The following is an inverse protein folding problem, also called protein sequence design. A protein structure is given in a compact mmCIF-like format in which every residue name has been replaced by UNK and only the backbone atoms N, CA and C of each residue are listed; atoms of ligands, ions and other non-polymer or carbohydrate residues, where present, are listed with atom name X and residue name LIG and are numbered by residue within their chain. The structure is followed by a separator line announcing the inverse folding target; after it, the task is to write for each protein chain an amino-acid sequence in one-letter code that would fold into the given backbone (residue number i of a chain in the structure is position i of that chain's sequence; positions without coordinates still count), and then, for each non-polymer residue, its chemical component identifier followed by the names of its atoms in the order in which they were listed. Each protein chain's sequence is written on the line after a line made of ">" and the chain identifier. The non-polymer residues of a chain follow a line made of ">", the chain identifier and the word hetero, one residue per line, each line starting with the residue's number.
data_IF_610691035482
#
_entry.id   IF_610691035482
#
_cell.length_a   1.000
_cell.length_b   1.000
_cell.length_c   1.000
_cell.angle_alpha   90.00
_cell.angle_beta   90.00
_cell.angle_gamma   90.00
#
_symmetry.space_group_name_H-M   'P 1'
#
loop_
_entity.id
_entity.type
_entity.pdbx_description
1 polymer ?
#
# COMPACT_ATOMS: atom_id res chain seq x y z
N UNK A 1 -29.42 -15.30 -22.86
CA UNK A 1 -28.51 -14.25 -22.00
C UNK A 1 -28.74 -13.19 -23.46
N UNK A 2 -29.53 -12.83 -23.90
CA UNK A 2 -30.00 -11.33 -25.00
C UNK A 2 -30.13 -10.11 -24.31
N UNK A 3 -30.48 -10.32 -23.44
CA UNK A 3 -30.85 -8.58 -22.53
C UNK A 3 -29.55 -8.34 -21.69
N UNK A 4 -28.93 -9.58 -21.53
CA UNK A 4 -27.65 -9.42 -20.98
C UNK A 4 -26.51 -8.70 -21.61
N UNK A 5 -26.34 -9.29 -23.06
CA UNK A 5 -25.69 -8.61 -23.84
C UNK A 5 -25.80 -7.49 -24.36
N UNK A 6 -27.51 -6.75 -24.67
CA UNK A 6 -27.75 -5.78 -24.66
C UNK A 6 -27.37 -4.78 -23.70
N UNK A 7 -27.29 -5.21 -22.35
CA UNK A 7 -27.39 -4.34 -21.15
C UNK A 7 -25.45 -3.79 -21.14
N UNK A 8 -24.79 -5.37 -21.60
CA UNK A 8 -23.39 -4.65 -21.22
C UNK A 8 -22.57 -4.26 -22.58
N UNK A 9 -23.57 -4.01 -23.39
CA UNK A 9 -23.26 -2.80 -24.70
C UNK A 9 -23.08 -1.33 -24.44
N UNK A 10 -23.95 -1.39 -23.89
CA UNK A 10 -24.22 0.27 -22.99
C UNK A 10 -23.11 0.91 -22.55
N UNK A 11 -22.29 1.67 -23.33
CA UNK A 11 -21.20 2.33 -22.74
C UNK A 11 -21.66 3.76 -21.32
N UNK A 12 -20.56 3.78 -20.85
CA UNK A 12 -20.79 4.34 -19.35
C UNK A 12 -22.08 4.27 -18.62
N UNK A 13 -22.70 3.01 -18.75
CA UNK A 13 -23.93 2.65 -17.86
C UNK A 13 -23.21 1.71 -16.31
N UNK A 14 -23.59 2.20 -15.10
CA UNK A 14 -23.49 1.79 -14.49
C UNK A 14 -24.07 0.53 -13.52
N UNK A 15 -25.14 0.54 -14.51
CA UNK A 15 -26.22 -0.96 -14.51
C UNK A 15 -25.24 -1.70 -15.37
N UNK A 16 -24.69 -1.79 -16.48
CA UNK A 16 -23.96 -2.40 -16.98
C UNK A 16 -22.57 -2.90 -16.82
N UNK A 17 -22.18 -1.78 -16.00
CA UNK A 17 -20.73 -1.86 -15.03
C UNK A 17 -21.13 -3.15 -14.28
N UNK A 18 -22.22 -3.10 -13.26
CA UNK A 18 -22.07 -3.12 -11.86
C UNK A 18 -22.69 -4.94 -12.85
N UNK A 19 -23.33 -5.29 -13.61
CA UNK A 19 -23.92 -6.36 -14.61
C UNK A 19 -22.20 -7.04 -14.69
N UNK A 20 -21.12 -6.42 -15.43
CA UNK A 20 -20.33 -6.83 -15.58
C UNK A 20 -19.34 -7.69 -14.69
N UNK A 21 -19.52 -6.83 -13.33
CA UNK A 21 -18.79 -7.72 -12.25
C UNK A 21 -19.66 -8.32 -11.73
N UNK A 22 -20.55 -8.20 -11.60
CA UNK A 22 -21.16 -9.35 -10.89
C UNK A 22 -20.88 -10.84 -11.90
N UNK A 23 -20.93 -10.64 -12.88
CA UNK A 23 -20.19 -12.03 -14.15
C UNK A 23 -19.13 -12.30 -13.78
N UNK A 24 -18.31 -11.68 -13.93
CA UNK A 24 -17.29 -11.85 -12.97
C UNK A 24 -16.96 -12.77 -11.90
N UNK A 25 -17.81 -12.10 -10.87
CA UNK A 25 -17.61 -12.67 -9.43
C UNK A 25 -18.13 -13.94 -10.04
N UNK A 26 -19.60 -13.98 -10.49
CA UNK A 26 -20.03 -15.30 -10.61
C UNK A 26 -18.86 -16.52 -11.33
N UNK A 27 -18.59 -15.94 -12.51
CA UNK A 27 -17.16 -16.57 -12.83
C UNK A 27 -16.01 -17.35 -12.68
N UNK A 28 -15.37 -16.45 -11.51
CA UNK A 28 -14.51 -16.90 -10.39
C UNK A 28 -15.05 -17.85 -9.37
N UNK A 29 -16.12 -17.52 -8.77
CA UNK A 29 -16.61 -18.49 -7.54
C UNK A 29 -17.07 -20.24 -8.18
N UNK A 30 -17.73 -19.97 -9.79
CA UNK A 30 -17.76 -21.20 -10.17
C UNK A 30 -16.49 -21.99 -10.40
N UNK A 31 -15.30 -21.39 -11.25
CA UNK A 31 -14.16 -21.93 -11.15
C UNK A 31 -13.43 -22.29 -9.86
N UNK A 32 -13.31 -21.67 -9.18
CA UNK A 32 -13.16 -22.41 -7.30
C UNK A 32 -14.01 -23.47 -6.69
N UNK A 33 -15.32 -23.31 -7.09
CA UNK A 33 -16.20 -24.78 -6.90
C UNK A 33 -16.04 -25.76 -7.71
N UNK A 34 -15.56 -25.46 -8.45
CA UNK A 34 -15.34 -26.29 -9.85
C UNK A 34 -13.82 -27.21 -9.62
N UNK A 35 -13.18 -26.72 -9.24
CA UNK A 35 -11.59 -27.02 -8.57
C UNK A 35 -11.43 -27.97 -7.20
N UNK A 36 -12.64 -26.94 -6.36
CA UNK A 36 -12.56 -28.01 -5.28
C UNK A 36 -13.24 -29.25 -5.36
N UNK A 37 -14.33 -29.39 -6.12
CA UNK A 37 -15.43 -30.77 -6.01
C UNK A 37 -15.37 -31.17 -7.73
N UNK A 38 -14.12 -31.91 -8.01
CA UNK A 38 -14.17 -32.07 -9.71
C UNK A 38 -15.11 -33.40 -9.76
N UNK A 39 -15.57 -33.80 -8.96
CA UNK A 39 -15.90 -35.35 -8.79
C UNK A 39 -17.86 -35.07 -8.61
N UNK A 40 -18.05 -34.07 -8.70
CA UNK A 40 -19.58 -33.13 -8.45
C UNK A 40 -20.37 -34.05 -9.71
N UNK A 41 -21.63 -34.21 -9.38
CA UNK A 41 -21.86 -34.18 -10.76
C UNK A 41 -22.56 -33.29 -11.78
N UNK A 42 -22.60 -32.11 -11.06
CA UNK A 42 -23.07 -30.94 -11.83
C UNK A 42 -21.67 -30.17 -12.34
N UNK A 43 -20.41 -30.52 -12.53
CA UNK A 43 -19.26 -30.00 -13.05
C UNK A 43 -19.06 -30.35 -14.76
N UNK A 44 -20.16 -30.67 -15.44
CA UNK A 44 -20.30 -30.56 -16.87
C UNK A 44 -20.94 -29.36 -17.50
N UNK A 45 -22.13 -29.80 -16.23
CA UNK A 45 -22.66 -28.30 -16.43
C UNK A 45 -22.22 -26.86 -16.35
N UNK A 46 -21.42 -27.07 -14.82
CA UNK A 46 -20.99 -25.84 -14.65
C UNK A 46 -19.48 -25.60 -15.82
N UNK A 47 -19.31 -26.23 -16.47
CA UNK A 47 -17.88 -25.96 -17.61
C UNK A 47 -18.69 -25.29 -18.73
N UNK A 48 -19.78 -25.48 -18.75
CA UNK A 48 -20.67 -24.93 -20.41
C UNK A 48 -21.51 -24.05 -19.64
N UNK A 49 -21.60 -23.56 -18.52
CA UNK A 49 -22.00 -22.69 -18.12
C UNK A 49 -21.08 -21.72 -18.19
N UNK A 50 -19.80 -21.93 -17.72
CA UNK A 50 -18.64 -20.84 -17.49
C UNK A 50 -18.10 -20.66 -18.97
N UNK A 51 -18.20 -21.49 -19.93
CA UNK A 51 -18.22 -20.79 -21.54
C UNK A 51 -19.35 -19.75 -21.87
N UNK A 52 -20.45 -19.90 -21.68
CA UNK A 52 -21.85 -19.12 -21.69
C UNK A 52 -21.30 -17.65 -21.09
N UNK A 53 -20.50 -18.00 -19.89
CA UNK A 53 -20.23 -16.67 -18.71
C UNK A 53 -19.13 -15.99 -19.66
N UNK A 54 -18.12 -16.32 -20.30
CA UNK A 54 -17.12 -16.28 -21.40
C UNK A 54 -17.51 -15.50 -22.24
N UNK A 55 -18.37 -16.32 -23.12
CA UNK A 55 -17.91 -15.17 -24.26
C UNK A 55 -19.39 -14.56 -23.86
N UNK A 56 -19.84 -14.25 -23.27
CA UNK A 56 -20.91 -12.81 -22.90
C UNK A 56 -19.97 -11.76 -22.31
N UNK A 57 -18.88 -12.19 -21.63
CA UNK A 57 -17.54 -11.59 -21.16
C UNK A 57 -16.95 -10.41 -22.57
N UNK A 58 -16.72 -11.00 -23.48
CA UNK A 58 -15.88 -10.76 -24.34
C UNK A 58 -16.48 -10.22 -24.89
N UNK A 59 -15.52 -8.70 -25.44
CA UNK A 59 -15.94 -7.22 -26.09
C UNK A 59 -16.28 -8.16 -27.87
N UNK A 60 -17.08 -7.56 -28.20
CA UNK A 60 -17.53 -8.12 -29.56
C UNK A 60 -16.28 -7.75 -30.38
N UNK A 61 -16.13 -8.60 -31.44
CA UNK A 61 -15.07 -8.83 -32.30
C UNK A 61 -14.76 -7.26 -33.22
N UNK A 62 -13.76 -6.38 -33.16
CA UNK A 62 -13.38 -5.31 -34.02
C UNK A 62 -13.21 -6.27 -35.39
N UNK A 63 -14.31 -5.92 -36.11
CA UNK A 63 -13.50 -6.26 -37.61
C UNK A 63 -12.42 -5.71 -38.12
N UNK A 64 -11.52 -6.61 -38.36
CA UNK A 64 -10.45 -6.38 -38.69
C UNK A 64 -10.45 -6.16 -40.28
N UNK A 65 -9.67 -5.27 -40.57
CA UNK A 65 -9.10 -4.58 -41.77
C UNK A 65 -7.69 -5.62 -42.31
N UNK A 66 -8.46 -5.91 -43.04
CA UNK A 66 -7.22 -6.50 -44.47
C UNK A 66 -6.27 -5.87 -44.97
N UNK A 67 -5.00 -6.13 -45.21
CA UNK A 67 -4.55 -5.67 -46.44
C UNK A 67 -4.48 -4.62 -47.09
N UNK A 68 -3.59 -3.44 -47.02
CA UNK A 68 -2.72 -2.89 -48.03
C UNK A 68 -1.41 -2.78 -47.74
N UNK A 69 -0.58 -3.43 -48.42
CA UNK A 69 1.02 -3.18 -48.23
C UNK A 69 1.64 -2.13 -48.95
N UNK A 70 2.55 -1.12 -48.07
CA UNK A 70 3.61 0.04 -48.47
C UNK A 70 4.37 -0.35 -47.36
N UNK A 71 5.96 -0.96 -48.58
CA UNK A 71 7.46 -0.70 -47.72
C UNK A 71 7.72 0.35 -47.52
N UNK A 72 8.11 1.08 -45.96
CA UNK A 72 9.35 1.75 -46.12
C UNK A 72 9.20 2.24 -44.48
N UNK A 73 10.72 1.89 -44.58
CA UNK A 73 11.29 2.41 -42.93
C UNK A 73 10.09 1.92 -41.68
N UNK A 74 11.23 1.22 -41.19
CA UNK A 74 11.20 0.60 -39.90
C UNK A 74 12.24 1.86 -39.18
N UNK A 75 11.71 3.07 -38.83
CA UNK A 75 11.92 4.00 -38.13
C UNK A 75 12.02 3.69 -36.49
N UNK A 76 13.02 2.51 -36.13
CA UNK A 76 13.15 2.26 -34.29
C UNK A 76 13.57 3.84 -33.96
N UNK A 77 12.46 4.27 -33.43
CA UNK A 77 12.97 5.25 -32.66
C UNK A 77 12.37 4.76 -31.57
N UNK A 78 13.20 3.58 -30.55
CA UNK A 78 13.23 3.43 -29.14
C UNK A 78 12.98 4.47 -28.38
N UNK A 79 12.21 5.17 -28.06
CA UNK A 79 12.77 6.36 -26.73
C UNK A 79 13.69 5.29 -26.06
N UNK A 80 14.73 4.93 -25.81
CA UNK A 80 15.58 4.92 -25.01
C UNK A 80 15.41 5.95 -23.53
N UNK A 81 15.07 5.20 -22.92
CA UNK A 81 15.27 6.01 -21.09
C UNK A 81 16.30 6.64 -21.01
N UNK A 82 16.72 7.48 -20.98
CA UNK A 82 18.09 8.59 -20.29
C UNK A 82 18.60 7.45 -19.00
N UNK A 83 17.68 7.28 -18.02
CA UNK A 83 18.28 6.76 -16.96
C UNK A 83 17.79 5.15 -16.67
N UNK A 84 18.15 4.76 -18.37
CA UNK A 84 18.20 3.31 -18.59
C UNK A 84 19.14 2.79 -17.36
N UNK A 85 20.47 3.01 -17.72
CA UNK A 85 21.48 2.66 -16.70
C UNK A 85 21.18 2.50 -15.23
N UNK A 86 20.98 3.43 -15.19
CA UNK A 86 20.16 3.95 -13.44
C UNK A 86 18.75 2.29 -13.31
N UNK A 87 17.89 2.06 -13.89
CA UNK A 87 16.89 1.01 -14.16
C UNK A 87 17.89 -0.63 -13.80
N UNK A 88 18.40 -0.63 -14.99
CA UNK A 88 19.91 -2.02 -14.88
C UNK A 88 20.30 -1.85 -13.94
N UNK A 89 21.08 -1.19 -12.83
CA UNK A 89 21.99 -0.71 -11.86
C UNK A 89 21.01 -1.44 -10.61
N UNK A 90 19.71 -0.81 -10.33
CA UNK A 90 18.88 -0.49 -9.55
C UNK A 90 18.33 -2.24 -9.33
N UNK A 91 17.74 -2.88 -10.87
CA UNK A 91 16.88 -4.06 -10.34
C UNK A 91 18.37 -5.53 -10.15
N UNK A 92 19.19 -5.16 -10.69
CA UNK A 92 20.52 -6.11 -11.02
C UNK A 92 21.18 -6.29 -9.09
N UNK A 93 21.02 -5.22 -8.23
CA UNK A 93 21.53 -4.90 -7.21
C UNK A 93 20.83 -5.85 -6.06
N UNK A 94 21.38 -6.99 -5.60
CA UNK A 94 21.03 -7.90 -4.69
C UNK A 94 20.37 -7.74 -3.03
N UNK A 95 20.98 -6.61 -2.39
CA UNK A 95 21.04 -6.32 -1.53
C UNK A 95 19.54 -5.63 -1.60
N UNK A 96 18.84 -4.60 -2.80
CA UNK A 96 17.88 -4.24 -2.70
C UNK A 96 17.20 -4.85 -3.08
N UNK A 97 17.21 -6.38 -3.83
CA UNK A 97 16.36 -7.20 -4.26
C UNK A 97 15.64 -8.05 -3.08
N UNK A 98 16.78 -8.08 -1.74
CA UNK A 98 16.15 -9.06 -0.56
C UNK A 98 14.95 -7.50 0.51
N UNK A 99 15.08 -6.84 0.23
CA UNK A 99 14.15 -5.50 0.94
C UNK A 99 13.33 -5.60 -0.03
N UNK A 100 13.30 -5.14 -1.20
CA UNK A 100 12.10 -4.72 -1.86
C UNK A 100 11.22 -5.54 -2.72
N UNK A 101 11.93 -7.17 -2.50
CA UNK A 101 11.81 -8.09 -3.71
C UNK A 101 11.99 -8.21 -4.59
N UNK A 102 11.90 -9.30 -5.86
CA UNK A 102 12.22 -9.64 -7.08
C UNK A 102 11.32 -8.51 -7.84
N UNK A 103 10.81 -7.27 -7.80
CA UNK A 103 9.55 -6.35 -8.52
C UNK A 103 10.89 -5.38 -9.49
N UNK A 104 10.09 -5.98 -10.75
CA UNK A 104 11.21 -4.85 -11.35
C UNK A 104 10.56 -3.65 -11.48
N UNK A 105 11.20 -2.04 -11.99
CA UNK A 105 10.72 -1.24 -11.88
C UNK A 105 9.89 -1.47 -13.33
N UNK A 106 8.67 -0.62 -13.38
CA UNK A 106 7.58 -0.39 -14.38
C UNK A 106 7.52 0.89 -14.85
N UNK A 107 7.91 2.01 -14.64
CA UNK A 107 7.81 3.43 -15.06
C UNK A 107 8.02 2.99 -16.68
N UNK A 108 7.86 4.25 -17.37
CA UNK A 108 7.79 4.32 -18.91
C UNK A 108 8.63 5.82 -19.26
N UNK A 109 8.70 6.75 -18.42
CA UNK A 109 9.51 7.59 -18.70
C UNK A 109 10.68 8.05 -17.61
N UNK A 110 11.64 9.33 -17.70
CA UNK A 110 12.85 8.97 -16.91
C UNK A 110 12.41 10.25 -15.12
N UNK A 111 10.79 10.35 -15.64
CA UNK A 111 10.69 11.68 -14.63
C UNK A 111 9.85 10.63 -13.78
N UNK A 112 9.38 9.29 -14.37
CA UNK A 112 8.67 8.43 -13.11
C UNK A 112 9.41 7.47 -12.71
N UNK A 113 10.51 7.16 -13.31
CA UNK A 113 11.78 6.15 -13.03
C UNK A 113 12.56 6.43 -12.00
N UNK A 114 12.65 8.11 -12.06
CA UNK A 114 13.34 8.37 -10.92
C UNK A 114 12.54 8.52 -9.47
N UNK A 115 10.74 8.85 -9.82
CA UNK A 115 10.33 8.94 -8.74
C UNK A 115 10.06 7.70 -7.85
N UNK A 116 9.72 6.69 -8.65
CA UNK A 116 9.60 4.99 -8.60
C UNK A 116 10.65 4.42 -7.38
N UNK A 117 12.28 4.75 -7.82
CA UNK A 117 13.26 4.65 -6.84
C UNK A 117 13.58 5.37 -6.09
N UNK A 118 13.02 6.54 -5.92
CA UNK A 118 12.92 7.39 -4.54
C UNK A 118 12.59 6.49 -3.66
N UNK A 119 10.97 6.34 -4.39
CA UNK A 119 10.12 6.05 -3.00
C UNK A 119 10.14 4.24 -2.95
N UNK A 120 10.75 3.94 -3.20
CA UNK A 120 11.16 2.52 -3.31
C UNK A 120 12.46 2.46 -2.14
N UNK A 121 13.29 3.70 -2.17
CA UNK A 121 14.32 3.78 -1.24
C UNK A 121 13.76 4.18 0.16
N UNK A 122 12.44 4.49 0.82
CA UNK A 122 11.73 5.00 1.21
C UNK A 122 11.64 4.19 2.42
N UNK A 123 11.90 2.06 2.05
CA UNK A 123 11.60 0.98 2.30
C UNK A 123 12.67 0.59 2.79
N UNK A 124 13.76 0.32 2.68
CA UNK A 124 14.93 -0.25 2.87
C UNK A 124 15.87 0.69 4.25
N UNK A 125 16.75 -0.39 4.63
CA UNK A 125 17.68 1.11 5.45
C UNK A 125 18.27 2.25 5.11
N UNK A 126 18.17 3.11 6.27
CA UNK A 126 18.58 4.55 5.96
C UNK A 126 20.04 4.47 4.95
N UNK A 127 20.91 3.33 5.92
CA UNK A 127 22.39 3.58 5.00
C UNK A 127 22.75 3.42 3.71
N UNK A 128 21.55 2.33 3.85
CA UNK A 128 21.41 2.02 1.78
C UNK A 128 20.61 3.01 1.26
N UNK A 129 19.53 3.25 2.41
CA UNK A 129 18.90 4.52 1.03
C UNK A 129 20.09 4.93 1.11
N UNK A 130 20.59 5.77 1.73
CA UNK A 130 21.17 6.83 1.45
C UNK A 130 22.89 7.03 0.73
N UNK A 131 23.42 5.82 0.45
CA UNK A 131 23.82 5.27 -0.95
C UNK A 131 23.63 5.28 -2.03
N UNK A 132 22.09 4.47 -2.18
CA UNK A 132 21.82 4.60 -3.24
C UNK A 132 21.02 5.67 -3.26
N UNK A 133 20.89 6.83 -2.82
CA UNK A 133 20.09 8.69 -2.81
C UNK A 133 21.29 9.02 -3.50
N UNK A 134 22.42 8.86 -2.94
CA UNK A 134 24.15 9.20 -3.83
C UNK A 134 24.23 9.12 -5.34
N UNK A 135 24.12 7.78 -5.14
CA UNK A 135 24.27 6.70 -6.76
C UNK A 135 23.63 7.31 -7.52
N UNK A 136 22.25 7.18 -7.56
CA UNK A 136 21.06 7.69 -8.50
C UNK A 136 21.47 9.54 -8.97
N UNK A 137 21.37 10.05 -7.73
CA UNK A 137 22.43 11.73 -8.50
C UNK A 137 23.22 11.54 -9.14
N UNK A 138 24.32 10.49 -8.87
CA UNK A 138 25.63 10.81 -9.86
C UNK A 138 24.81 10.12 -11.13
N UNK A 139 24.58 9.29 -10.83
CA UNK A 139 24.02 8.70 -12.47
C UNK A 139 23.31 9.76 -12.98
N UNK A 140 22.19 10.23 -12.28
CA UNK A 140 21.30 11.23 -13.35
C UNK A 140 22.24 12.44 -13.49
N UNK A 141 23.48 13.05 -13.34
CA UNK A 141 23.95 13.95 -13.24
C UNK A 141 25.12 13.79 -14.45
N UNK A 142 25.39 12.21 -14.86
CA UNK A 142 26.05 11.68 -16.03
C UNK A 142 25.41 12.28 -17.42
N UNK A 143 23.66 12.29 -17.18
CA UNK A 143 22.80 12.40 -17.97
C UNK A 143 22.74 13.92 -18.50
N UNK A 144 23.13 14.70 -17.62
CA UNK A 144 22.85 15.91 -17.54
C UNK A 144 21.60 16.88 -16.73
N UNK A 145 21.22 15.82 -15.51
CA UNK A 145 20.19 16.10 -14.68
C UNK A 145 20.93 16.61 -13.70
N UNK A 146 20.30 17.63 -12.96
CA UNK A 146 20.63 18.00 -11.88
C UNK A 146 19.54 17.95 -10.59
N UNK A 147 20.13 17.63 -9.10
CA UNK A 147 19.42 18.22 -8.40
C UNK A 147 18.22 19.52 -8.00
N UNK A 148 17.29 19.63 -7.75
CA UNK A 148 16.51 20.64 -7.92
C UNK A 148 15.60 20.50 -6.34
N UNK A 149 16.14 21.08 -5.30
CA UNK A 149 15.04 20.99 -3.99
C UNK A 149 14.01 22.33 -4.22
N UNK A 150 14.17 23.05 -5.26
CA UNK A 150 13.06 24.34 -5.59
C UNK A 150 12.08 23.67 -5.86
N UNK A 151 11.63 22.53 -6.89
CA UNK A 151 10.37 22.41 -7.45
C UNK A 151 9.79 20.71 -6.64
N UNK A 152 9.59 20.71 -5.38
CA UNK A 152 8.78 19.90 -4.73
C UNK A 152 7.15 19.58 -4.89
N UNK A 153 6.84 18.03 -4.57
CA UNK A 153 5.36 17.81 -4.71
C UNK A 153 5.30 18.01 -3.08
N UNK A 154 4.52 18.78 -3.05
CA UNK A 154 4.09 18.78 -1.11
C UNK A 154 2.68 18.22 -1.01
N UNK A 155 3.43 17.31 0.49
CA UNK A 155 2.32 16.23 1.32
C UNK A 155 2.42 16.60 2.45
N UNK A 156 0.96 16.93 2.68
CA UNK A 156 1.01 17.74 4.06
C UNK A 156 0.92 16.72 5.44
N UNK A 157 1.72 17.59 6.15
CA UNK A 157 2.38 16.79 7.42
C UNK A 157 2.27 17.88 8.49
N UNK A 158 3.01 17.23 9.90
CA UNK A 158 3.04 18.54 11.15
C UNK A 158 4.23 19.32 11.05
N UNK A 159 5.18 18.66 10.13
CA UNK A 159 6.68 19.47 10.03
C UNK A 159 6.98 19.18 8.44
N UNK A 160 7.78 20.20 8.32
CA UNK A 160 8.77 20.31 6.62
C UNK A 160 9.54 19.88 6.63
N UNK A 161 9.70 18.69 5.79
CA UNK A 161 11.09 17.51 5.06
C UNK A 161 10.99 17.75 3.52
N UNK A 162 12.34 17.10 3.23
CA UNK A 162 12.66 17.27 1.92
C UNK A 162 12.72 15.39 2.11
N UNK A 163 11.88 14.93 1.85
CA UNK A 163 11.84 13.34 1.21
C UNK A 163 13.35 12.74 0.10
N UNK A 164 12.66 13.63 -0.96
CA UNK A 164 13.93 13.57 -2.11
C UNK A 164 13.87 14.63 -2.98
N UNK A 165 15.12 15.17 -3.47
CA UNK A 165 15.31 16.11 -4.54
C UNK A 165 14.40 15.58 -6.04
N UNK A 166 13.90 16.64 -6.20
CA UNK A 166 13.33 16.84 -7.72
C UNK A 166 14.99 16.43 -9.06
N UNK A 167 14.47 16.84 -10.19
CA UNK A 167 15.42 17.20 -11.21
C UNK A 167 14.99 17.94 -12.15
N UNK A 168 16.46 18.76 -12.37
CA UNK A 168 16.38 20.06 -13.43
C UNK A 168 16.92 19.37 -14.66
N UNK A 169 17.39 20.09 -15.48
CA UNK A 169 18.12 19.96 -16.51
C UNK A 169 17.36 19.29 -17.58
N UNK A 170 18.68 18.35 -17.98
CA UNK A 170 18.18 16.89 -19.31
C UNK A 170 16.78 16.22 -19.21
N UNK A 171 16.53 16.34 -17.52
CA UNK A 171 15.63 15.51 -16.82
C UNK A 171 14.75 16.26 -16.54
N UNK A 172 13.58 16.97 -16.38
CA UNK A 172 12.60 17.61 -15.33
C UNK A 172 11.85 16.31 -14.51
N UNK A 173 11.51 16.81 -13.00
CA UNK A 173 10.65 15.93 -12.48
C UNK A 173 10.81 16.82 -11.10
N UNK A 174 9.50 16.71 -10.19
CA UNK A 174 9.34 17.18 -9.23
C UNK A 174 9.42 16.28 -7.85
N UNK A 175 10.71 16.52 -6.74
CA UNK A 175 10.55 15.79 -5.92
C UNK A 175 9.25 16.01 -4.69
N UNK A 176 9.93 15.58 -3.64
CA UNK A 176 8.77 14.97 -2.43
C UNK A 176 8.96 15.72 -0.96
N UNK A 177 8.16 16.27 -0.74
CA UNK A 177 8.51 16.85 0.68
C UNK A 177 7.16 16.85 1.69
N UNK A 178 7.38 16.82 2.59
CA UNK A 178 6.20 17.37 3.92
C UNK A 178 6.19 18.67 3.60
N UNK A 179 5.12 19.41 3.99
CA UNK A 179 4.83 20.44 4.58
C UNK A 179 3.81 20.88 5.82
N UNK A 180 4.24 21.18 6.05
CA UNK A 180 3.30 21.98 7.49
C UNK A 180 2.10 23.32 6.96
N UNK A 181 2.70 24.21 6.06
CA UNK A 181 1.67 25.06 5.49
C UNK A 181 1.09 24.35 4.01
N UNK A 182 1.39 22.97 3.80
CA UNK A 182 0.24 22.25 2.80
C UNK A 182 -0.64 21.33 3.74
N UNK A 183 -0.26 20.84 5.19
CA UNK A 183 -1.10 20.70 6.29
C UNK A 183 -2.40 21.64 6.52
N UNK A 184 -2.18 22.76 6.85
CA UNK A 184 -3.07 24.14 7.46
C UNK A 184 -3.87 24.46 6.00
N UNK A 185 -3.61 24.23 4.61
CA UNK A 185 -4.28 24.77 3.72
C UNK A 185 -5.32 23.76 3.63
N UNK A 186 -5.37 22.34 3.53
CA UNK A 186 -6.39 21.11 4.03
C UNK A 186 -7.52 21.62 4.93
N UNK A 187 -8.07 22.67 4.44
CA UNK A 187 -9.48 22.76 5.25
C UNK A 187 -10.08 22.18 5.70
N UNK A 188 -9.31 20.58 6.40
CA UNK A 188 -10.73 20.33 7.16
C UNK A 188 -10.49 19.59 8.68
N UNK A 189 -9.26 20.39 8.77
CA UNK A 189 -8.47 20.67 10.15
C UNK A 189 -8.88 22.38 11.23
N UNK A 190 -10.02 21.94 12.27
CA UNK A 190 -10.32 22.70 12.85
C UNK A 190 -9.61 22.09 14.51
N UNK A 191 -8.25 21.49 14.05
CA UNK A 191 -7.59 21.09 15.04
C UNK A 191 -6.40 21.78 15.24
N UNK A 192 -5.74 21.75 16.80
CA UNK A 192 -4.71 22.46 17.16
C UNK A 192 -3.70 22.48 15.94
N UNK A 193 -2.47 22.83 15.21
CA UNK A 193 -1.49 22.51 14.71
C UNK A 193 -0.63 21.52 14.45
N UNK A 194 -0.85 20.81 15.56
CA UNK A 194 0.30 19.58 16.49
C UNK A 194 -1.13 18.37 16.37
N UNK A 195 -2.10 18.16 15.87
CA UNK A 195 -2.66 16.87 15.43
C UNK A 195 -2.14 15.77 14.27
N UNK A 196 -1.00 14.80 15.48
CA UNK A 196 -0.05 14.01 14.42
C UNK A 196 -1.10 12.71 13.67
N UNK A 197 -2.41 12.18 14.84
CA UNK A 197 -3.43 11.43 13.99
C UNK A 197 -4.10 11.81 12.69
N UNK A 198 -4.36 13.59 12.78
CA UNK A 198 -4.86 14.16 11.46
C UNK A 198 -3.71 14.36 10.22
N UNK A 199 -2.36 14.75 10.74
CA UNK A 199 -1.13 14.69 9.93
C UNK A 199 -1.27 13.36 9.20
N UNK A 200 -0.81 12.15 9.80
CA UNK A 200 -1.05 10.89 9.34
C UNK A 200 -1.86 10.57 8.38
N UNK A 201 -3.24 10.57 8.87
CA UNK A 201 -4.66 10.51 7.62
C UNK A 201 -4.08 11.25 6.52
N UNK A 202 -3.68 12.34 6.39
CA UNK A 202 -3.63 13.32 5.34
C UNK A 202 -2.68 12.75 4.40
N UNK A 203 -1.28 12.72 4.97
CA UNK A 203 -0.51 11.81 4.78
C UNK A 203 -0.51 10.83 3.96
N UNK A 204 -0.56 9.93 4.51
CA UNK A 204 -1.13 8.69 4.13
C UNK A 204 -2.60 8.82 2.87
N UNK A 205 -3.69 9.05 3.05
CA UNK A 205 -4.40 9.62 1.79
C UNK A 205 -3.52 10.05 0.64
N UNK A 206 -2.36 11.13 0.60
CA UNK A 206 -1.77 11.59 -0.30
C UNK A 206 -0.23 10.47 -1.19
N UNK A 207 -0.03 9.58 0.24
CA UNK A 207 0.98 8.42 -0.32
C UNK A 207 0.24 7.41 -1.23
N UNK A 208 -1.22 7.20 -0.52
CA UNK A 208 -1.91 5.98 -1.59
C UNK A 208 -2.70 6.71 -2.76
N UNK A 209 -2.14 8.13 -3.10
CA UNK A 209 -3.12 8.58 -4.93
C UNK A 209 -1.11 8.29 -5.23
N UNK A 210 -0.36 8.36 -4.44
CA UNK A 210 1.16 8.58 -5.67
C UNK A 210 2.32 7.15 -5.53
N UNK A 211 1.56 6.32 -4.72
CA UNK A 211 2.28 4.98 -4.58
C UNK A 211 1.68 3.75 -5.38
N UNK A 212 1.75 3.30 -6.21
CA UNK A 212 0.79 1.98 -6.67
C UNK A 212 1.18 0.92 -5.99
N UNK A 213 2.53 0.49 -4.96
CA UNK A 213 2.76 -0.49 -4.37
C UNK A 213 2.35 -0.55 -2.99
N UNK A 214 1.29 0.29 -2.67
CA UNK A 214 0.50 0.18 -1.27
C UNK A 214 -0.63 -1.00 -1.26
N UNK A 215 -0.84 -1.75 -0.42
CA UNK A 215 -1.66 -2.52 0.39
C UNK A 215 -2.51 -2.68 1.30
N UNK A 216 -3.18 -2.77 1.65
CA UNK A 216 -3.88 -3.34 3.15
C UNK A 216 -4.21 -4.51 3.60
N UNK A 217 -3.50 -4.26 5.43
CA UNK A 217 -4.00 -5.69 6.10
C UNK A 217 -4.82 -5.40 6.78
N UNK A 218 -5.97 -4.06 6.67
CA UNK A 218 -6.65 -3.73 7.74
C UNK A 218 -7.68 -4.76 7.85
N UNK A 219 -7.73 -5.64 9.09
CA UNK A 219 -8.72 -6.62 9.56
C UNK A 219 -10.36 -5.98 9.68
N UNK A 220 -10.63 -5.01 9.73
CA UNK A 220 -12.08 -4.06 9.59
C UNK A 220 -12.73 -3.84 7.79
N UNK A 221 -11.67 -4.09 7.26
CA UNK A 221 -11.79 -3.94 5.77
C UNK A 221 -11.89 -5.31 4.99
N UNK A 222 -10.67 -6.08 4.96
CA UNK A 222 -10.32 -7.29 4.81
C UNK A 222 -9.97 -8.01 5.73
N UNK A 223 -10.50 -9.37 6.49
CA UNK A 223 -9.69 -9.79 7.18
C UNK A 223 -8.96 -11.23 6.68
N UNK A 224 -8.75 -11.68 5.65
CA UNK A 224 -8.61 -13.06 5.08
C UNK A 224 -6.90 -12.74 4.27
N UNK A 225 -6.53 -11.57 4.04
CA UNK A 225 -5.29 -11.23 3.22
C UNK A 225 -4.49 -9.84 3.16
N UNK A 226 -3.73 -9.61 2.29
CA UNK A 226 -3.04 -8.51 2.00
C UNK A 226 -3.22 -8.11 0.48
N UNK A 227 -4.44 -6.94 0.66
CA UNK A 227 -4.96 -6.43 -0.60
C UNK A 227 -4.33 -4.93 -1.04
N UNK A 228 -4.03 -5.32 -2.30
CA UNK A 228 -3.63 -3.93 -3.30
C UNK A 228 -4.75 -2.57 -3.21
N UNK A 229 -4.30 -1.59 -2.35
CA UNK A 229 -5.11 -0.32 -2.90
C UNK A 229 -5.76 -0.01 -4.27
N UNK A 230 -4.83 -0.63 -5.12
CA UNK A 230 -4.47 0.22 -6.64
C UNK A 230 -5.08 -0.67 -7.69
N UNK A 231 -5.54 -2.43 -7.38
CA UNK A 231 -6.32 -3.19 -7.86
C UNK A 231 -7.78 -2.72 -7.91
N UNK A 232 -8.13 -2.51 -6.43
CA UNK A 232 -9.38 -2.01 -6.49
C UNK A 232 -10.42 -0.97 -5.96
N UNK A 233 -11.10 0.01 -6.53
CA UNK A 233 -11.09 1.42 -5.62
C UNK A 233 -11.74 1.13 -4.51
N UNK A 234 -12.70 0.34 -4.41
CA UNK A 234 -13.66 0.07 -3.55
C UNK A 234 -13.30 -0.26 -2.31
N UNK A 235 -11.67 -0.95 -2.24
CA UNK A 235 -10.86 -1.33 -1.13
C UNK A 235 -9.60 0.04 -0.67
N UNK A 236 -10.01 0.74 -1.60
CA UNK A 236 -9.16 2.00 -0.83
C UNK A 236 -9.85 2.71 -0.65
N UNK A 237 -11.36 2.66 -1.30
CA UNK A 237 -12.00 4.13 -0.61
C UNK A 237 -12.39 2.99 1.01
N UNK A 238 -12.86 1.83 1.31
CA UNK A 238 -12.73 1.50 2.53
C UNK A 238 -11.81 1.61 3.80
N UNK A 239 -10.37 0.89 3.10
CA UNK A 239 -9.35 1.60 3.98
C UNK A 239 -9.80 3.25 3.98
N UNK A 240 -9.64 3.94 3.32
CA UNK A 240 -9.60 5.38 3.80
C UNK A 240 -10.51 6.02 4.55
N UNK A 241 -11.70 5.28 4.78
CA UNK A 241 -12.64 5.68 5.32
C UNK A 241 -12.66 5.24 6.76
N UNK A 242 -11.94 3.71 7.22
CA UNK A 242 -11.88 3.21 8.12
C UNK A 242 -10.86 3.85 9.24
N UNK A 243 -9.61 4.53 8.11
CA UNK A 243 -8.69 5.33 8.72
C UNK A 243 -9.34 6.80 9.76
N UNK A 244 -9.75 7.50 8.37
CA UNK A 244 -10.73 8.51 8.84
C UNK A 244 -11.52 8.65 10.20
N UNK A 245 -12.91 7.32 10.29
CA UNK A 245 -13.25 6.77 11.24
C UNK A 245 -12.47 6.76 12.79
N UNK A 246 -11.02 6.09 12.66
CA UNK A 246 -10.24 6.07 13.93
C UNK A 246 -9.54 7.26 14.15
N UNK A 247 -9.43 7.73 13.17
CA UNK A 247 -8.63 9.33 13.41
C UNK A 247 -9.90 10.09 14.30
N UNK A 248 -10.97 10.10 13.84
CA UNK A 248 -12.51 11.25 14.52
C UNK A 248 -12.36 10.35 16.01
N UNK A 249 -12.17 8.83 16.41
CA UNK A 249 -12.69 8.80 17.88
C UNK A 249 -11.70 8.95 18.26
N UNK A 250 -10.19 8.92 17.84
CA UNK A 250 -9.39 9.16 18.91
C UNK A 250 -9.16 10.61 19.33
N UNK A 251 -9.18 11.64 18.23
CA UNK A 251 -9.84 13.21 18.35
C UNK A 251 -10.88 13.17 19.45
N UNK A 252 -11.97 12.80 19.19
CA UNK A 252 -12.76 12.56 20.49
C UNK A 252 -12.68 11.81 21.65
N UNK A 253 -11.80 11.05 21.60
CA UNK A 253 -11.14 10.00 22.90
C UNK A 253 -10.08 11.16 23.86
N UNK A 254 -9.11 11.99 22.87
CA UNK A 254 -8.44 13.14 23.74
C UNK A 254 -9.56 14.19 24.19
N UNK A 255 -10.36 14.59 23.34
CA UNK A 255 -11.31 16.06 23.93
C UNK A 255 -12.19 15.43 25.45
N UNK A 256 -12.39 14.07 25.44
CA UNK A 256 -13.00 13.37 26.38
C UNK A 256 -12.13 13.13 28.05
N UNK A 257 -10.64 13.33 27.90
CA UNK A 257 -9.54 13.20 28.49
C UNK A 257 -9.79 11.98 29.19
N UNK A 258 -10.27 10.97 28.78
CA UNK A 258 -10.76 9.58 29.92
C UNK A 258 -9.48 8.29 28.98
N UNK A 259 -8.65 7.92 30.20
CA UNK A 259 -7.13 7.32 30.10
C UNK A 259 -7.37 5.79 29.39
N UNK A 260 -8.26 5.49 29.26
CA UNK A 260 -8.75 4.16 29.16
C UNK A 260 -9.52 4.46 27.13
N UNK A 261 -10.51 4.63 27.35
CA UNK A 261 -10.90 5.27 26.08
C UNK A 261 -9.84 6.02 25.37
N UNK A 262 -8.99 6.92 25.55
CA UNK A 262 -7.78 7.09 24.66
C UNK A 262 -6.80 6.28 24.55
N UNK A 263 -6.36 5.34 25.45
CA UNK A 263 -5.97 4.24 25.01
C UNK A 263 -5.96 3.01 23.88
N UNK A 264 -7.47 2.56 23.79
CA UNK A 264 -8.12 1.91 23.19
C UNK A 264 -8.44 2.54 22.08
N UNK A 265 -8.89 3.72 21.43
CA UNK A 265 -8.89 4.28 20.37
C UNK A 265 -7.53 4.49 19.55
N UNK A 266 -6.31 4.63 20.04
CA UNK A 266 -5.04 5.04 19.99
C UNK A 266 -4.47 3.22 19.64
N UNK A 267 -5.25 2.04 20.04
CA UNK A 267 -4.86 0.72 19.88
C UNK A 267 -5.14 0.54 18.96
N UNK A 268 -6.51 1.42 18.04
CA UNK A 268 -7.24 1.08 17.11
C UNK A 268 -6.47 1.42 15.83
N UNK A 269 -6.34 3.18 16.07
CA UNK A 269 -5.40 3.94 15.10
C UNK A 269 -3.95 3.72 14.78
N UNK A 270 -3.48 3.18 15.78
CA UNK A 270 -1.82 2.20 15.08
C UNK A 270 -2.69 1.13 14.68
N UNK A 271 -3.20 0.47 15.00
CA UNK A 271 -3.39 -0.92 13.88
C UNK A 271 -3.92 -0.59 12.55
N UNK A 272 -4.85 0.78 12.08
CA UNK A 272 -4.94 1.05 11.10
C UNK A 272 -3.49 1.55 10.23
N UNK A 273 -2.67 2.65 10.92
CA UNK A 273 -1.41 3.08 10.38
C UNK A 273 -0.89 1.90 10.01
N UNK A 274 -0.13 0.77 11.14
CA UNK A 274 0.73 -0.50 10.54
C UNK A 274 0.38 -1.14 9.69
N UNK A 275 -1.33 -0.97 9.34
CA UNK A 275 -2.20 -1.38 8.31
C UNK A 275 -2.10 -1.38 6.90
N UNK A 276 -1.22 -0.58 6.72
CA UNK A 276 -0.59 0.04 5.38
C UNK A 276 0.44 -0.58 5.38
N UNK A 277 0.52 -1.01 4.37
CA UNK A 277 1.96 -1.97 4.42
C UNK A 277 2.32 -2.20 2.60
N UNK A 278 3.82 -2.30 2.62
CA UNK A 278 4.10 -2.75 1.42
C UNK A 278 4.02 -4.31 1.42
N UNK A 279 4.28 -5.24 -0.01
CA UNK A 279 4.53 -6.10 0.06
C UNK A 279 5.96 -6.77 -0.71
N UNK A 280 6.85 -7.06 -0.23
CA UNK A 280 7.63 -7.06 0.79
C UNK A 280 6.78 -6.21 2.36
N UNK A 281 6.91 -5.92 3.21
CA UNK A 281 7.27 -5.04 4.29
C UNK A 281 8.01 -4.41 4.58
N UNK A 282 8.16 -2.73 4.62
CA UNK A 282 9.24 -1.43 4.62
C UNK A 282 10.33 -2.17 6.12
N UNK A 283 11.48 -2.23 5.82
CA UNK A 283 12.23 -2.23 6.77
C UNK A 283 11.68 -1.82 8.25
N UNK A 284 11.86 -1.96 9.54
CA UNK A 284 11.66 -1.34 10.33
C UNK A 284 12.36 0.45 10.97
N UNK A 285 13.30 0.39 10.33
CA UNK A 285 14.53 0.94 10.61
C UNK A 285 14.45 2.44 9.22
N UNK A 286 13.71 2.04 8.20
CA UNK A 286 13.90 2.59 6.97
C UNK A 286 12.76 3.85 7.38
N UNK A 287 12.86 5.00 6.47
CA UNK A 287 11.85 6.17 6.74
C UNK A 287 10.53 5.78 6.72
N UNK A 288 9.83 4.99 5.86
CA UNK A 288 8.60 4.46 6.23
C UNK A 288 8.53 3.62 7.69
N UNK A 289 9.45 3.19 7.33
CA UNK A 289 9.13 2.26 9.19
C UNK A 289 9.02 3.63 10.43
N UNK A 290 10.45 4.03 10.14
CA UNK A 290 10.38 5.41 10.87
C UNK A 290 8.80 6.24 11.27
N UNK A 291 8.09 6.39 10.25
CA UNK A 291 7.12 7.11 10.13
C UNK A 291 6.18 6.49 10.89
N UNK A 292 5.69 4.93 10.62
CA UNK A 292 5.18 3.98 11.60
C UNK A 292 5.11 4.35 12.86
N UNK A 293 6.57 4.13 13.19
CA UNK A 293 6.57 4.20 14.79
C UNK A 293 6.43 5.31 15.52
N UNK A 294 6.16 5.95 15.09
CA UNK A 294 5.63 7.89 15.64
C UNK A 294 4.58 7.21 16.25
N UNK A 295 3.24 6.28 15.73
CA UNK A 295 2.06 6.16 16.27
C UNK A 295 2.52 5.10 17.36
N UNK A 296 3.27 4.30 17.31
CA UNK A 296 3.75 2.88 18.29
C UNK A 296 4.46 4.27 19.55
N UNK A 297 5.41 5.49 19.24
CA UNK A 297 5.99 5.93 20.84
C UNK A 297 4.33 6.93 20.89
N UNK A 298 3.45 7.00 20.32
CA UNK A 298 2.29 8.07 21.08
C UNK A 298 1.57 7.22 21.86
N UNK A 299 1.33 5.66 21.37
CA UNK A 299 0.66 4.44 21.96
C UNK A 299 1.43 4.14 23.60
N UNK A 300 2.52 4.14 23.38
CA UNK A 300 3.49 4.04 24.51
C UNK A 300 3.00 4.95 25.32
N UNK A 301 3.10 6.55 25.22
CA UNK A 301 2.85 7.33 26.13
C UNK A 301 1.46 7.26 26.86
N UNK A 302 0.47 7.13 25.63
CA UNK A 302 -1.06 6.89 25.75
C UNK A 302 -0.95 5.56 27.16
N UNK A 303 -0.20 4.79 26.82
CA UNK A 303 -0.25 3.43 28.10
C UNK A 303 0.13 3.99 29.17
N UNK A 304 1.50 4.62 29.15
CA UNK A 304 2.16 4.91 30.45
C UNK A 304 1.07 6.13 31.35
N UNK A 305 0.41 6.69 30.36
CA UNK A 305 -0.73 8.08 30.90
C UNK A 305 -1.84 6.83 31.72
N UNK A 306 -2.27 5.77 31.33
CA UNK A 306 -3.27 4.97 32.17
C UNK A 306 -3.04 3.97 32.92
N UNK A 307 -1.39 3.76 33.03
CA UNK A 307 -1.04 3.05 33.99
C UNK A 307 -0.52 4.00 35.56
N UNK A 308 -0.58 5.24 35.03
CA UNK A 308 -0.67 6.56 35.78
C UNK A 308 -1.85 6.90 36.32
N UNK A 309 -2.75 6.66 35.80
CA UNK A 309 -4.34 6.76 36.38
C UNK A 309 -4.41 5.52 37.62
N UNK A 310 -4.08 4.15 37.50
CA UNK A 310 -3.74 3.45 38.24
C UNK A 310 -4.55 2.14 37.62
N UNK A 311 -4.32 1.96 35.90
CA UNK A 311 -5.07 0.94 35.40
C UNK A 311 -3.71 -0.24 35.12
N UNK A 312 -3.92 -0.91 34.95
CA UNK A 312 -3.26 -2.54 34.68
C UNK A 312 -3.56 -2.63 33.03
N UNK A 313 -2.36 -1.49 33.12
CA UNK A 313 -1.83 -1.84 31.43
C UNK A 313 -0.81 -2.71 30.50
N UNK A 314 -1.06 -3.56 29.87
CA UNK A 314 0.54 -4.16 29.31
C UNK A 314 0.20 -3.91 28.17
N UNK A 315 1.40 -3.99 27.12
CA UNK A 315 1.42 -3.77 25.56
C UNK A 315 2.40 -4.21 25.37
N UNK A 316 2.75 -5.21 24.13
CA UNK A 316 3.42 -5.75 23.75
C UNK A 316 3.64 -5.73 22.10
N UNK A 317 4.69 -5.06 21.94
CA UNK A 317 4.89 -5.15 20.24
C UNK A 317 5.24 -6.56 19.75
N UNK A 318 5.28 -7.09 19.22
CA UNK A 318 5.24 -8.97 18.83
C UNK A 318 6.04 -8.84 17.06
N UNK A 319 7.53 -9.41 17.71
CA UNK A 319 8.76 -9.49 16.62
C UNK A 319 9.07 -10.66 16.86
N UNK A 320 10.06 -10.88 16.29
CA UNK A 320 10.84 -12.31 16.05
C UNK A 320 10.88 -13.66 15.37
N UNK A 321 10.21 -14.86 16.21
CA UNK A 321 9.85 -16.12 15.72
C UNK A 321 8.44 -15.87 16.07
N UNK A 322 7.95 -16.00 14.64
CA UNK A 322 6.20 -16.66 14.97
C UNK A 322 5.73 -17.30 16.31
N UNK A 323 6.59 -18.74 16.20
CA UNK A 323 6.30 -19.73 17.19
C UNK A 323 6.38 -18.88 18.52
N UNK A 324 7.44 -17.85 18.81
CA UNK A 324 7.14 -17.62 20.06
C UNK A 324 6.12 -16.82 20.26
N UNK A 325 5.00 -16.41 19.43
CA UNK A 325 4.31 -14.99 19.73
C UNK A 325 2.95 -15.72 18.95
N UNK A 326 2.87 -16.71 18.68
CA UNK A 326 1.35 -17.35 17.97
C UNK A 326 0.52 -17.59 19.20
N UNK A 327 1.00 -17.46 20.30
CA UNK A 327 0.07 -17.65 21.51
C UNK A 327 -0.57 -16.48 21.96
N UNK A 328 0.06 -15.16 21.36
CA UNK A 328 -0.42 -14.11 21.73
C UNK A 328 -1.17 -13.23 20.62
N UNK A 329 -0.62 -13.96 19.51
CA UNK A 329 -1.66 -13.26 18.29
C UNK A 329 -2.72 -14.06 17.70
N UNK A 330 -3.63 -13.42 16.73
CA UNK A 330 -5.02 -14.11 16.43
C UNK A 330 -4.92 -12.84 15.02
N UNK A 331 -5.57 -13.76 13.75
CA UNK A 331 -5.70 -12.94 12.49
C UNK A 331 -4.98 -12.89 11.95
N UNK A 332 -3.70 -13.42 12.33
CA UNK A 332 -2.42 -13.28 11.58
C UNK A 332 -2.32 -13.53 10.31
N UNK A 333 -1.60 -12.80 9.41
CA UNK A 333 -1.60 -13.08 7.55
C UNK A 333 -0.08 -13.18 7.43
N UNK A 334 -0.12 -14.58 6.32
CA UNK A 334 1.32 -15.21 5.87
C UNK A 334 1.48 -14.42 4.94
N UNK A 335 2.51 -14.05 4.71
CA UNK A 335 3.33 -14.14 3.47
C UNK A 335 4.16 -15.33 2.77
N UNK A 336 4.49 -15.18 1.52
CA UNK A 336 5.31 -16.17 0.83
C UNK A 336 6.85 -15.92 0.40
N UNK A 337 6.89 -14.70 0.73
CA UNK A 337 8.42 -14.07 -0.21
C UNK A 337 8.49 -12.46 1.10
N UNK A 338 9.64 -12.27 1.00
CA UNK A 338 9.90 -11.22 1.77
C UNK A 338 10.77 -11.82 3.47
N UNK A 339 11.76 -11.29 3.75
CA UNK A 339 12.11 -11.26 5.11
C UNK A 339 12.88 -13.21 5.46
N UNK A 340 13.04 -13.01 6.60
CA UNK A 340 13.31 -14.51 6.91
C UNK A 340 12.32 -15.88 7.22
N UNK A 341 12.19 -16.79 6.68
CA UNK A 341 11.07 -17.70 6.86
C UNK A 341 10.59 -18.24 8.59
N UNK A 342 9.64 -17.98 9.16
CA UNK A 342 9.41 -18.22 10.18
C UNK A 342 9.24 -17.10 10.75
N UNK A 343 9.54 -15.51 10.64
CA UNK A 343 10.07 -14.37 11.55
C UNK A 343 8.53 -14.09 11.34
N UNK A 344 8.44 -13.36 12.33
CA UNK A 344 7.31 -11.79 12.05
C UNK A 344 8.14 -10.70 11.38
N UNK A 345 7.61 -10.63 10.13
CA UNK A 345 7.50 -9.26 9.18
C UNK A 345 7.23 -8.09 9.60
N UNK A 346 6.42 -7.92 10.19
CA UNK A 346 5.83 -6.76 11.02
C UNK A 346 4.70 -6.82 11.80
N UNK A 347 4.31 -6.60 12.85
CA UNK A 347 3.32 -5.92 14.01
C UNK A 347 1.99 -5.02 13.64
N UNK A 348 1.51 -5.54 13.13
CA UNK A 348 -0.50 -4.80 12.62
C UNK A 348 -0.72 -4.23 13.96
N UNK A 349 -1.03 -5.06 14.63
CA UNK A 349 -1.47 -4.90 16.38
C UNK A 349 -0.96 -5.42 17.33
N UNK A 350 -0.61 -4.33 18.21
CA UNK A 350 0.26 -5.09 19.41
C UNK A 350 -0.75 -5.94 20.54
N UNK A 351 -0.73 -6.87 20.64
CA UNK A 351 -1.18 -7.35 22.00
C UNK A 351 -1.28 -6.63 23.22
N UNK A 352 -2.30 -6.28 23.82
CA UNK A 352 -2.84 -5.58 24.41
C UNK A 352 -3.61 -6.25 25.65
N UNK A 353 -3.19 -5.94 26.73
CA UNK A 353 -3.91 -6.78 28.34
C UNK A 353 -4.39 -5.01 29.15
N UNK A 354 -6.00 -4.64 29.50
CA UNK A 354 -5.84 -3.53 30.13
C UNK A 354 -6.83 -4.39 30.94
N UNK A 355 -6.90 -3.68 32.47
CA UNK A 355 -7.11 -4.77 33.51
C UNK A 355 -7.53 -5.96 32.85
N UNK A 356 -8.84 -6.94 33.22
CA UNK A 356 -9.10 -8.61 32.77
C UNK A 356 -9.30 -8.21 31.60
N UNK A 357 -8.96 -7.84 30.55
CA UNK A 357 -9.42 -7.64 28.74
C UNK A 357 -8.23 -7.77 28.43
N UNK A 358 -7.94 -9.09 27.38
CA UNK A 358 -6.81 -9.32 27.07
C UNK A 358 -7.30 -9.14 25.73
N UNK A 359 -6.55 -8.60 24.56
CA UNK A 359 -6.85 -8.19 22.92
C UNK A 359 -6.12 -8.75 22.49
N UNK A 360 -5.54 -9.48 21.58
CA UNK A 360 -4.36 -10.32 21.00
C UNK A 360 -3.90 -9.25 20.12
N UNK A 361 -2.61 -9.46 19.45
CA UNK A 361 -1.64 -8.97 18.79
C UNK A 361 -2.47 -9.47 17.28
N UNK A 362 -1.69 -9.16 15.98
CA UNK A 362 -1.79 -9.13 15.01
C UNK A 362 -0.44 -9.07 14.23
N UNK A 363 -0.36 -10.06 13.34
CA UNK A 363 1.41 -9.93 12.94
C UNK A 363 1.03 -10.07 11.12
N UNK A 364 1.81 -9.99 10.74
CA UNK A 364 2.21 -10.73 8.96
C UNK A 364 3.45 -11.38 9.44
N UNK A 365 3.46 -12.83 8.95
CA UNK A 365 4.92 -13.36 9.03
C UNK A 365 5.17 -14.24 8.02
N UNK A 366 6.46 -14.60 7.61
CA UNK A 366 7.23 -15.27 6.90
C UNK A 366 6.90 -16.47 6.57
N UNK A 367 6.48 -17.51 6.17
CA UNK A 367 5.92 -19.14 6.08
C UNK A 367 7.34 -19.94 5.93
N UNK A 368 7.44 -20.77 6.90
CA UNK A 368 8.38 -21.38 6.88
C UNK A 368 9.12 -22.41 5.74
N UNK A 369 8.57 -22.33 4.69
CA UNK A 369 8.28 -23.29 3.75
C UNK A 369 9.59 -23.26 2.86
#
# INVERSE_FOLDING_TARGET
>A
MQHFRQLLEIQNSQLAQLLRFTLYGLETTLNQARAEFPLDPGVEVCDELLKELHSLLQPPATPSQSENGWQDAIITSQNTLKLNHLREAFDSDSELNYYLGNSQLQSQTDSDLWNEIQRKLLRIPEDLAAYWRQHTLDMAQEVGAIADNSNLHQLPFIRDEIIYPGLSGTIQTQGLSLSQKALLNSQILQGNESDLPGGLLFLYMKFIEIEPDLYHALKSVFSFDVISLHSKPEQRNQYINALSDRCQRTQKAEENADPLSMLRAWIDMDEAIHSLVFVPPAERYSWWGKLQNESRRILKKVADKAINAGHEVRIRQLSGLYADICASSKDDLQLDFGGTPGEVLTCLRVYARINHEESPGRVIFRSSR
#
